data_IF_028024003717
#
_entry.id   IF_028024003717
#
_cell.length_a   1.000
_cell.length_b   1.000
_cell.length_c   1.000
_cell.angle_alpha   90.00
_cell.angle_beta   90.00
_cell.angle_gamma   90.00
#
_symmetry.space_group_name_H-M   'P 1'
#
loop_
_entity.id
_entity.type
_entity.pdbx_description
1 polymer ?
#
# COMPACT_ATOMS: atom_id res chain seq x y z
N UNK A 1 1.85 10.50 -15.08
CA UNK A 1 0.28 10.81 -15.67
C UNK A 1 -0.80 10.37 -14.37
N UNK A 2 -0.47 9.05 -13.92
CA UNK A 2 -1.55 8.50 -13.22
C UNK A 2 -1.72 9.49 -11.79
N UNK A 3 -0.81 9.71 -11.16
CA UNK A 3 -0.57 10.43 -9.70
C UNK A 3 -1.54 11.98 -9.83
N UNK A 4 -1.32 12.26 -11.28
CA UNK A 4 -2.22 13.84 -11.54
C UNK A 4 -3.60 13.68 -11.23
N UNK A 5 -4.09 12.53 -11.96
CA UNK A 5 -5.30 12.31 -11.95
C UNK A 5 -6.61 12.25 -10.96
N UNK A 6 -5.30 11.74 -9.88
CA UNK A 6 -6.15 11.51 -8.53
C UNK A 6 -5.98 12.52 -7.41
N UNK A 7 -6.40 13.82 -8.08
CA UNK A 7 -7.03 14.86 -8.33
C UNK A 7 -8.76 14.70 -7.58
N UNK A 8 -8.45 14.60 -6.30
CA UNK A 8 -10.39 14.41 -5.72
C UNK A 8 -11.10 15.87 -6.16
N UNK A 9 -10.74 16.66 -7.39
CA UNK A 9 -11.39 17.69 -6.99
C UNK A 9 -12.98 17.91 -8.05
N UNK A 10 -13.69 16.61 -8.45
CA UNK A 10 -14.48 17.04 -9.18
C UNK A 10 -15.67 15.93 -8.76
N UNK A 11 -15.53 15.39 -7.70
CA UNK A 11 -16.47 14.16 -7.31
C UNK A 11 -17.47 14.89 -6.05
N UNK A 12 -17.26 15.58 -5.11
CA UNK A 12 -17.95 16.26 -3.77
C UNK A 12 -18.35 17.68 -4.55
N UNK A 13 -19.65 17.49 -4.36
CA UNK A 13 -20.71 19.17 -4.22
C UNK A 13 -20.28 19.67 -2.69
N UNK A 14 -19.56 21.02 -2.66
CA UNK A 14 -19.54 21.83 -1.81
C UNK A 14 -20.05 21.68 -0.52
N UNK A 15 -19.35 20.72 0.27
CA UNK A 15 -19.52 20.90 1.61
C UNK A 15 -18.72 20.55 2.55
N UNK A 16 -18.23 20.78 3.71
CA UNK A 16 -17.08 21.13 4.47
C UNK A 16 -15.76 20.28 4.54
N UNK A 17 -15.61 19.70 3.54
CA UNK A 17 -14.62 19.43 2.85
C UNK A 17 -13.53 20.22 2.22
N UNK A 18 -13.62 21.10 1.71
CA UNK A 18 -12.62 22.00 1.09
C UNK A 18 -11.98 22.45 1.62
N UNK A 19 -11.84 22.79 3.23
CA UNK A 19 -10.84 22.58 3.87
C UNK A 19 -9.79 20.96 3.71
N UNK A 20 -10.51 20.66 3.85
CA UNK A 20 -9.39 19.04 3.25
C UNK A 20 -8.77 19.13 2.22
N UNK A 21 -8.86 19.81 1.30
CA UNK A 21 -8.51 20.53 -0.12
C UNK A 21 -6.76 21.06 0.42
N UNK A 22 -7.31 22.29 1.00
CA UNK A 22 -6.03 22.49 1.54
C UNK A 22 -4.79 21.99 2.77
N UNK A 23 -5.26 21.22 3.18
CA UNK A 23 -4.51 20.10 4.02
C UNK A 23 -4.16 19.06 3.44
N UNK A 24 -4.92 18.77 2.37
CA UNK A 24 -4.56 17.16 0.86
C UNK A 24 -2.84 17.87 0.18
N UNK A 25 -3.23 19.21 -0.12
CA UNK A 25 -2.11 19.46 -1.39
C UNK A 25 -0.53 19.35 -0.10
N UNK A 26 -0.27 20.46 0.92
CA UNK A 26 0.84 20.03 1.63
C UNK A 26 0.90 18.73 2.17
N UNK A 27 0.06 17.52 2.85
CA UNK A 27 0.38 16.44 3.16
C UNK A 27 1.01 15.49 1.75
N UNK A 28 0.37 15.81 0.68
CA UNK A 28 0.76 15.12 -0.28
C UNK A 28 1.65 15.27 -0.86
N UNK A 29 2.76 16.62 -0.92
CA UNK A 29 4.14 16.91 -0.90
C UNK A 29 4.74 16.23 -0.19
N UNK A 30 3.90 16.23 1.26
CA UNK A 30 5.16 15.55 2.08
C UNK A 30 5.41 13.45 1.96
N UNK A 31 4.37 13.46 1.49
CA UNK A 31 3.74 12.00 0.84
C UNK A 31 4.75 11.30 -0.48
N UNK A 32 4.66 12.70 -1.41
CA UNK A 32 5.45 12.07 -2.44
C UNK A 32 6.56 11.73 -2.33
N UNK A 33 7.65 12.11 -1.90
CA UNK A 33 9.07 11.69 -1.83
C UNK A 33 8.72 9.92 -1.11
N UNK A 34 8.02 9.94 -0.24
CA UNK A 34 8.00 8.78 0.44
C UNK A 34 7.38 7.71 -0.48
N UNK A 35 6.89 7.70 -1.91
CA UNK A 35 6.51 6.92 -2.89
C UNK A 35 7.59 7.43 -4.37
N UNK A 36 8.57 8.25 -4.15
CA UNK A 36 9.63 8.08 -4.96
C UNK A 36 10.02 6.56 -5.66
N UNK A 37 10.32 6.52 -6.84
CA UNK A 37 10.63 5.18 -7.25
C UNK A 37 11.74 4.51 -6.84
N UNK A 38 12.48 5.44 -6.44
CA UNK A 38 13.83 4.83 -5.67
C UNK A 38 13.93 4.07 -4.55
N UNK A 39 12.86 4.69 -3.92
CA UNK A 39 12.60 4.07 -2.30
C UNK A 39 11.76 2.74 -2.58
N UNK A 40 10.41 3.11 -3.11
CA UNK A 40 9.86 2.17 -3.80
C UNK A 40 11.05 0.34 -4.41
N UNK A 41 12.23 0.35 -5.08
CA UNK A 41 12.94 -0.17 -5.33
C UNK A 41 13.52 -1.32 -3.90
N UNK A 42 13.78 -0.56 -2.92
CA UNK A 42 14.13 -1.02 -1.77
C UNK A 42 12.71 -2.10 -1.24
N UNK A 43 11.44 -1.43 -1.23
CA UNK A 43 10.33 -2.22 -0.90
C UNK A 43 9.93 -3.69 -2.01
N UNK A 44 10.33 -3.44 -3.15
CA UNK A 44 10.13 -4.46 -3.79
C UNK A 44 10.81 -6.02 -3.01
N UNK A 45 12.06 -5.78 -2.41
CA UNK A 45 12.27 -7.49 -1.87
C UNK A 45 11.58 -7.56 -0.69
N UNK A 46 10.90 -6.89 -0.17
CA UNK A 46 10.25 -7.12 1.25
C UNK A 46 9.28 -7.48 0.24
N UNK A 47 8.15 -6.59 -0.16
CA UNK A 47 7.35 -7.57 -0.98
C UNK A 47 7.09 -8.27 -1.60
N UNK A 48 8.36 -8.81 -2.42
CA UNK A 48 8.63 -10.24 -3.23
C UNK A 48 9.10 -11.46 -1.82
N UNK A 49 9.27 -11.20 -0.90
CA UNK A 49 9.48 -12.32 0.19
C UNK A 49 8.13 -12.31 0.64
N UNK A 50 7.51 -11.39 1.58
CA UNK A 50 6.03 -11.49 1.57
C UNK A 50 5.28 -12.57 0.72
N UNK A 51 5.35 -12.04 -0.13
CA UNK A 51 4.27 -12.77 -1.62
C UNK A 51 4.90 -14.35 -2.02
N UNK A 52 6.23 -14.50 -1.70
CA UNK A 52 6.77 -16.16 -1.99
C UNK A 52 6.22 -16.97 -0.73
N UNK A 53 5.63 -16.07 0.54
CA UNK A 53 5.50 -17.17 1.51
C UNK A 53 4.24 -16.78 1.56
N UNK A 54 3.41 -16.40 0.88
CA UNK A 54 2.00 -15.74 0.54
C UNK A 54 1.28 -17.45 -0.74
N UNK A 55 2.49 -17.54 -0.80
CA UNK A 55 2.16 -18.33 -2.69
C UNK A 55 2.61 -19.62 -2.11
N UNK A 56 3.22 -20.09 -0.77
CA UNK A 56 3.72 -21.43 -0.41
C UNK A 56 2.38 -21.68 0.39
N UNK A 57 1.64 -20.83 1.49
CA UNK A 57 0.67 -20.62 2.24
C UNK A 57 -0.16 -21.26 1.82
N UNK A 58 -0.89 -20.59 0.13
CA UNK A 58 -2.10 -20.93 -0.68
C UNK A 58 -1.41 -22.18 -1.67
N UNK A 59 -0.39 -23.00 -1.10
CA UNK A 59 0.09 -24.02 -2.21
C UNK A 59 -0.34 -25.00 -0.88
N UNK A 60 -0.11 -25.02 0.36
CA UNK A 60 -0.36 -25.89 1.10
C UNK A 60 -2.26 -26.34 1.35
N UNK A 61 -2.68 -24.99 1.22
CA UNK A 61 -4.15 -24.73 1.21
C UNK A 61 -4.98 -25.62 0.05
N UNK A 62 -4.38 -25.60 -1.08
CA UNK A 62 -4.88 -26.50 -2.17
C UNK A 62 -5.28 -28.04 -2.26
N UNK A 63 -5.45 -28.32 -1.19
CA UNK A 63 -5.46 -29.50 -0.95
C UNK A 63 -7.17 -29.69 -0.38
N UNK A 64 -7.11 -28.55 0.43
CA UNK A 64 -8.94 -28.40 1.13
C UNK A 64 -10.09 -28.46 -0.38
N UNK A 65 -11.31 -28.26 -0.29
CA UNK A 65 -11.60 -28.37 -1.35
C UNK A 65 -12.40 -26.72 -1.42
N UNK A 66 -12.49 -25.78 -0.17
CA UNK A 66 -12.74 -24.83 -0.32
C UNK A 66 -11.38 -23.40 0.68
N UNK A 67 -10.73 -22.69 -0.03
CA UNK A 67 -9.71 -21.84 0.70
C UNK A 67 -10.12 -20.36 1.12
N UNK A 68 -9.91 -20.25 2.34
CA UNK A 68 -10.56 -18.75 2.54
C UNK A 68 -9.41 -17.81 2.32
N UNK A 69 -9.43 -17.16 0.95
CA UNK A 69 -8.25 -16.28 0.73
C UNK A 69 -8.34 -14.89 1.30
N UNK A 70 -9.08 -14.57 1.83
CA UNK A 70 -9.49 -13.24 2.59
C UNK A 70 -8.74 -12.73 3.75
N UNK A 71 -8.17 -13.71 4.84
CA UNK A 71 -7.49 -13.48 5.86
C UNK A 71 -5.96 -13.72 5.60
N UNK A 72 -5.25 -14.59 4.37
CA UNK A 72 -3.91 -14.54 4.48
C UNK A 72 -3.46 -13.39 3.15
N UNK A 73 -4.18 -12.87 2.69
CA UNK A 73 -3.82 -11.70 1.51
C UNK A 73 -3.93 -10.70 2.69
N UNK A 74 -5.12 -10.26 3.48
CA UNK A 74 -5.20 -8.93 4.79
C UNK A 74 -3.45 -9.38 5.33
N UNK A 75 -3.35 -10.03 6.17
CA UNK A 75 -2.48 -10.89 6.38
C UNK A 75 -1.21 -10.43 5.86
N UNK A 76 -1.01 -10.74 4.81
CA UNK A 76 0.07 -10.26 4.15
C UNK A 76 0.30 -9.07 3.32
N UNK A 77 -0.56 -8.42 3.30
CA UNK A 77 -0.83 -7.29 3.28
C UNK A 77 0.21 -6.09 4.19
N UNK A 78 -0.67 -6.54 5.47
CA UNK A 78 -0.18 -5.85 7.08
C UNK A 78 1.52 -6.30 6.85
N UNK A 79 1.75 -7.50 6.41
CA UNK A 79 3.13 -7.58 7.02
C UNK A 79 4.18 -6.93 6.02
N UNK A 80 4.07 -6.58 5.00
CA UNK A 80 4.40 -5.56 3.85
C UNK A 80 4.09 -4.41 4.38
N UNK A 81 3.38 -3.92 4.64
CA UNK A 81 3.63 -2.50 5.73
C UNK A 81 4.48 -2.49 6.32
N UNK A 82 4.07 -3.07 7.34
CA UNK A 82 5.00 -3.21 8.64
C UNK A 82 6.47 -3.07 8.12
N UNK A 83 6.57 -4.18 7.42
CA UNK A 83 8.64 -4.46 6.79
C UNK A 83 8.67 -2.79 6.28
N UNK A 84 7.92 -2.60 5.10
CA UNK A 84 8.13 -1.03 4.41
C UNK A 84 8.44 0.01 6.01
N UNK A 85 7.38 -0.64 6.99
CA UNK A 85 8.17 0.67 8.01
C UNK A 85 9.12 0.86 8.75
N UNK A 86 9.18 -0.50 8.99
CA UNK A 86 11.55 -1.27 9.55
C UNK A 86 11.86 -0.39 8.40
N UNK A 87 11.97 -0.75 7.50
CA UNK A 87 13.09 -0.52 6.22
C UNK A 87 13.55 1.01 6.89
N UNK A 88 12.51 1.56 6.62
CA UNK A 88 12.61 3.12 7.02
C UNK A 88 12.74 3.73 8.27
N UNK A 89 12.93 3.14 9.76
CA UNK A 89 13.38 3.11 10.47
C UNK A 89 14.69 2.76 11.03
N UNK A 90 15.38 2.12 9.89
CA UNK A 90 16.46 1.64 10.49
C UNK A 90 18.33 2.23 9.47
N UNK A 91 17.00 3.25 8.30
CA UNK A 91 18.02 3.67 7.28
C UNK A 91 17.72 5.16 7.85
#
# INVERSE_FOLDING_TARGET
>A
RLFRSMQFQNVVPKTQFSSSVEKWKPRRKLLTPCFHADILRGFLTVFNERSQELVEHLRKETKEEFTYIKTPITLTALDIIYGMLKVKIIN
#
